data_IF_420760052770
#
_entry.id   IF_420760052770
#
_cell.length_a   1.000
_cell.length_b   1.000
_cell.length_c   1.000
_cell.angle_alpha   90.00
_cell.angle_beta   90.00
_cell.angle_gamma   90.00
#
_symmetry.space_group_name_H-M   'P 1'
#
loop_
_entity.id
_entity.type
_entity.pdbx_description
1 polymer ?
#
# COMPACT_ATOMS: atom_id res chain seq x y z
N UNK A 1 27.81 -52.10 2.69
CA UNK A 1 26.72 -52.11 3.51
C UNK A 1 26.09 -51.06 3.41
N UNK A 2 25.12 -50.59 2.20
CA UNK A 2 24.48 -49.10 2.24
C UNK A 2 23.61 -49.19 3.06
N UNK A 3 23.98 -47.98 3.84
CA UNK A 3 23.19 -47.19 4.77
C UNK A 3 21.05 -46.94 4.12
N UNK A 4 20.59 -47.73 4.28
CA UNK A 4 19.19 -47.29 3.48
C UNK A 4 18.78 -46.13 5.01
N UNK A 5 19.01 -45.25 4.68
CA UNK A 5 18.51 -43.94 6.08
C UNK A 5 16.69 -44.34 5.93
N UNK A 6 16.55 -44.75 7.41
CA UNK A 6 14.79 -44.94 6.67
C UNK A 6 14.05 -43.66 6.61
N UNK A 7 13.12 -44.09 5.85
CA UNK A 7 12.64 -42.92 5.00
C UNK A 7 11.51 -42.48 6.25
N UNK A 8 11.14 -41.30 6.14
CA UNK A 8 10.74 -40.83 7.31
C UNK A 8 9.45 -40.66 6.38
N UNK A 9 8.10 -41.85 7.31
CA UNK A 9 6.50 -40.74 6.71
C UNK A 9 6.27 -39.97 7.31
N UNK A 10 6.96 -39.06 8.30
CA UNK A 10 6.14 -38.04 8.33
C UNK A 10 5.70 -37.17 7.81
N UNK A 11 6.02 -36.74 6.48
CA UNK A 11 5.40 -35.64 5.20
C UNK A 11 4.48 -36.15 4.82
N UNK A 12 4.39 -37.55 4.71
CA UNK A 12 3.33 -37.93 3.92
C UNK A 12 2.27 -37.82 4.46
N UNK A 13 2.48 -38.56 6.20
CA UNK A 13 1.03 -38.69 7.16
C UNK A 13 0.76 -37.07 7.52
N UNK A 14 1.62 -36.57 7.23
CA UNK A 14 1.45 -34.72 7.80
C UNK A 14 0.03 -33.98 6.64
N UNK A 15 0.56 -34.36 5.42
CA UNK A 15 0.02 -33.68 4.49
C UNK A 15 -1.53 -34.32 4.01
N UNK A 16 -1.69 -36.24 4.14
CA UNK A 16 -2.56 -36.71 4.16
C UNK A 16 -3.71 -36.18 5.46
N UNK A 17 -3.12 -35.67 6.08
CA UNK A 17 -3.94 -35.13 8.00
C UNK A 17 -4.24 -33.83 7.78
N UNK A 18 -3.63 -33.11 6.92
CA UNK A 18 -4.04 -31.98 6.39
C UNK A 18 -5.31 -31.85 5.11
N UNK A 19 -4.58 -32.64 4.29
CA UNK A 19 -5.97 -32.90 3.38
C UNK A 19 -7.37 -33.63 3.90
N UNK A 20 -6.87 -34.25 4.70
CA UNK A 20 -8.56 -34.32 5.27
C UNK A 20 -9.21 -33.67 6.04
N UNK A 21 -8.60 -32.82 7.24
CA UNK A 21 -9.17 -31.25 7.76
C UNK A 21 -9.57 -30.30 6.92
N UNK A 22 -9.21 -30.40 5.88
CA UNK A 22 -9.88 -29.39 4.57
C UNK A 22 -10.82 -30.15 4.12
N UNK A 23 -10.59 -31.29 3.50
CA UNK A 23 -12.29 -31.56 3.34
C UNK A 23 -13.34 -31.54 3.97
N UNK A 24 -13.14 -31.90 5.18
CA UNK A 24 -13.98 -31.96 6.18
C UNK A 24 -14.61 -30.68 6.81
N UNK A 25 -13.55 -29.37 6.69
CA UNK A 25 -14.36 -28.25 6.65
C UNK A 25 -14.83 -27.67 5.27
N UNK A 26 -14.39 -27.92 4.22
CA UNK A 26 -15.20 -28.11 3.13
C UNK A 26 -16.79 -28.50 3.04
N UNK A 27 -16.98 -29.48 3.28
CA UNK A 27 -18.00 -30.08 3.83
C UNK A 27 -18.83 -29.59 4.79
N UNK A 28 -18.49 -28.46 5.40
CA UNK A 28 -19.18 -27.84 6.31
C UNK A 28 -19.59 -28.96 7.76
N UNK A 29 -18.43 -29.80 8.01
CA UNK A 29 -18.52 -30.81 9.11
C UNK A 29 -17.78 -29.47 10.40
N UNK A 30 -16.88 -28.51 9.84
CA UNK A 30 -16.08 -27.77 10.73
C UNK A 30 -16.61 -26.36 10.52
N UNK A 31 -17.04 -25.52 11.49
CA UNK A 31 -17.52 -24.49 10.47
C UNK A 31 -16.76 -23.12 10.88
N UNK A 32 -16.04 -22.44 9.96
CA UNK A 32 -14.51 -21.82 10.49
C UNK A 32 -13.73 -21.81 10.05
N UNK A 33 -12.85 -23.29 9.76
CA UNK A 33 -11.56 -23.50 9.52
C UNK A 33 -11.40 -23.17 8.22
N UNK A 34 -10.44 -21.56 7.98
CA UNK A 34 -9.89 -21.10 6.67
C UNK A 34 -8.51 -20.95 7.05
N UNK A 35 -8.31 -20.93 5.39
CA UNK A 35 -7.09 -21.70 5.39
C UNK A 35 -5.78 -20.39 6.11
N UNK A 36 -6.63 -19.20 7.05
CA UNK A 36 -5.82 -18.66 7.74
C UNK A 36 -6.22 -19.06 9.19
N UNK A 37 -7.03 -19.66 9.28
CA UNK A 37 -6.95 -20.69 10.82
C UNK A 37 -5.83 -21.48 11.05
N UNK A 38 -5.84 -22.41 9.68
CA UNK A 38 -4.29 -23.52 9.75
C UNK A 38 -3.08 -22.73 9.84
N UNK A 39 -2.90 -21.96 8.94
CA UNK A 39 -1.61 -21.37 8.98
C UNK A 39 -1.05 -20.60 10.64
N UNK A 40 -2.24 -20.16 11.30
CA UNK A 40 -2.23 -20.17 12.52
C UNK A 40 -1.12 -20.39 13.74
N UNK A 41 -1.23 -22.08 13.18
CA UNK A 41 -0.61 -23.12 13.58
C UNK A 41 1.05 -23.25 13.36
N UNK A 42 1.47 -22.47 12.36
CA UNK A 42 2.77 -22.44 11.89
C UNK A 42 3.45 -22.98 12.97
N UNK A 43 3.47 -22.12 14.41
CA UNK A 43 5.10 -22.39 15.27
C UNK A 43 4.88 -23.85 16.14
N UNK A 44 3.45 -24.61 15.69
CA UNK A 44 3.42 -26.24 16.24
C UNK A 44 3.89 -26.69 14.92
N UNK A 45 3.73 -26.32 13.86
CA UNK A 45 4.42 -26.69 12.66
C UNK A 45 5.91 -27.42 13.21
N UNK A 46 6.26 -25.58 13.22
CA UNK A 46 7.84 -26.05 13.25
C UNK A 46 8.64 -26.78 15.04
N UNK A 47 7.71 -27.07 15.90
CA UNK A 47 7.62 -27.54 16.85
C UNK A 47 7.56 -28.96 16.99
N UNK A 48 6.59 -29.41 15.80
CA UNK A 48 6.65 -31.00 15.25
C UNK A 48 7.52 -31.42 14.43
N UNK A 49 8.41 -30.38 13.39
CA UNK A 49 9.30 -30.70 12.81
C UNK A 49 10.56 -30.76 13.25
N UNK A 50 10.94 -29.79 14.65
CA UNK A 50 12.17 -30.25 15.14
C UNK A 50 11.90 -31.62 15.82
N UNK A 51 10.98 -31.91 16.24
CA UNK A 51 10.66 -33.35 16.81
C UNK A 51 11.05 -34.10 16.08
N UNK A 52 10.30 -34.04 15.24
CA UNK A 52 10.79 -35.14 13.75
C UNK A 52 11.73 -35.44 13.47
N UNK A 53 12.80 -34.56 13.66
CA UNK A 53 14.22 -33.98 12.79
C UNK A 53 15.35 -34.82 13.97
N UNK A 54 14.89 -34.54 15.56
CA UNK A 54 15.42 -35.28 16.68
C UNK A 54 15.09 -36.89 16.76
N UNK A 55 13.61 -37.43 16.11
CA UNK A 55 13.42 -38.61 16.48
C UNK A 55 13.60 -39.13 15.48
N UNK A 56 13.27 -39.23 14.04
CA UNK A 56 13.15 -39.50 12.94
C UNK A 56 14.39 -40.00 12.46
N UNK A 57 15.19 -39.96 13.01
CA UNK A 57 16.91 -40.15 12.58
C UNK A 57 16.87 -41.87 13.45
N UNK A 58 16.29 -42.29 14.32
CA UNK A 58 16.23 -43.18 15.48
C UNK A 58 15.21 -44.28 14.85
N UNK A 59 13.80 -44.32 14.68
CA UNK A 59 13.37 -45.01 13.89
C UNK A 59 12.04 -44.40 13.22
N UNK A 60 11.69 -44.88 12.22
CA UNK A 60 10.56 -44.64 10.88
C UNK A 60 9.08 -44.57 11.93
N UNK A 61 9.26 -45.65 12.75
CA UNK A 61 7.55 -45.78 13.34
C UNK A 61 7.52 -44.57 14.41
N UNK A 62 8.25 -44.28 14.95
CA UNK A 62 8.22 -43.62 16.40
C UNK A 62 7.53 -42.09 15.36
N UNK A 63 8.51 -41.56 14.28
CA UNK A 63 7.99 -40.49 13.46
C UNK A 63 6.70 -40.66 12.99
N UNK A 64 6.15 -41.37 12.10
CA UNK A 64 4.27 -42.02 11.89
C UNK A 64 3.47 -41.59 13.18
N UNK A 65 4.34 -42.03 14.63
CA UNK A 65 3.52 -41.81 16.02
C UNK A 65 3.14 -40.15 15.86
N UNK A 66 4.31 -39.30 16.13
CA UNK A 66 4.82 -38.00 16.56
C UNK A 66 4.02 -37.11 15.13
N UNK A 67 3.68 -37.69 13.87
CA UNK A 67 3.11 -37.24 13.02
C UNK A 67 1.21 -37.49 12.99
N UNK A 68 1.05 -38.65 13.53
CA UNK A 68 -0.24 -39.00 14.26
C UNK A 68 -1.00 -37.89 14.93
N UNK A 69 -0.26 -38.20 16.02
CA UNK A 69 -0.54 -37.15 17.31
C UNK A 69 -0.39 -35.60 16.81
N UNK A 70 0.15 -35.34 15.82
CA UNK A 70 0.07 -33.73 15.70
C UNK A 70 -1.05 -33.20 15.00
N UNK A 71 -1.24 -34.31 14.16
CA UNK A 71 -2.75 -34.04 13.46
C UNK A 71 -3.69 -34.47 14.03
N UNK A 72 -3.59 -35.49 15.18
CA UNK A 72 -4.90 -35.75 15.96
C UNK A 72 -4.99 -33.96 16.90
N UNK A 73 -3.80 -33.36 17.69
CA UNK A 73 -4.05 -32.20 18.12
C UNK A 73 -4.07 -31.31 17.40
N UNK A 74 -3.82 -30.89 16.44
CA UNK A 74 -4.17 -29.98 15.15
C UNK A 74 -5.99 -30.11 15.27
N UNK A 75 -6.28 -31.52 14.72
CA UNK A 75 -7.83 -31.41 14.62
C UNK A 75 -8.61 -31.19 15.98
N UNK A 76 -8.26 -31.81 17.14
CA UNK A 76 -8.77 -31.67 18.47
C UNK A 76 -8.72 -29.45 18.53
N UNK A 77 -7.60 -28.99 18.48
CA UNK A 77 -7.24 -27.57 18.78
C UNK A 77 -8.37 -26.68 17.39
N UNK A 78 -8.20 -27.44 16.76
CA UNK A 78 -9.42 -26.90 15.37
C UNK A 78 -10.64 -27.05 15.56
N UNK A 79 -11.16 -28.13 16.69
CA UNK A 79 -12.69 -28.04 16.73
C UNK A 79 -12.86 -27.08 18.41
N UNK A 80 -11.63 -27.25 18.95
CA UNK A 80 -12.05 -26.26 19.87
C UNK A 80 -11.29 -24.89 20.28
N UNK A 81 -11.17 -24.67 18.72
CA UNK A 81 -10.64 -22.67 18.29
C UNK A 81 -11.97 -22.12 18.99
N UNK A 82 -13.09 -22.68 18.13
CA UNK A 82 -14.50 -21.55 18.61
C UNK A 82 -14.39 -21.30 19.92
N UNK A 83 -14.32 -22.70 21.06
CA UNK A 83 -14.59 -22.42 22.72
C UNK A 83 -13.37 -21.64 23.41
N UNK A 84 -12.30 -21.74 22.45
CA UNK A 84 -11.04 -20.99 23.27
C UNK A 84 -10.94 -19.53 22.99
N UNK A 85 -12.09 -18.88 22.25
CA UNK A 85 -12.29 -17.76 21.58
C UNK A 85 -11.32 -17.21 20.47
N UNK A 86 -10.85 -18.23 20.18
CA UNK A 86 -9.85 -18.09 18.54
C UNK A 86 -10.47 -18.05 17.51
N UNK A 87 -11.52 -17.55 17.80
CA UNK A 87 -12.42 -17.16 16.44
C UNK A 87 -12.12 -15.71 15.36
N UNK A 88 -11.87 -16.21 14.43
CA UNK A 88 -11.49 -15.57 13.67
C UNK A 88 -12.32 -15.41 12.51
N UNK A 89 -13.50 -14.66 13.07
CA UNK A 89 -14.20 -14.00 11.27
C UNK A 89 -13.94 -12.33 12.00
N UNK A 90 -12.65 -12.22 10.97
CA UNK A 90 -12.49 -10.78 10.63
C UNK A 90 -13.40 -11.05 9.34
N UNK A 91 -14.64 -10.21 10.28
CA UNK A 91 -15.62 -10.23 8.71
C UNK A 91 -15.31 -9.21 8.40
N UNK A 92 -15.33 -9.32 6.95
CA UNK A 92 -14.82 -7.87 6.16
C UNK A 92 -16.34 -6.92 6.33
N UNK A 93 -15.91 -5.92 6.83
CA UNK A 93 -16.56 -4.70 6.93
C UNK A 93 -16.82 -3.99 5.45
N UNK A 94 -18.03 -3.29 5.42
CA UNK A 94 -18.09 -2.38 4.13
C UNK A 94 -18.76 -1.25 4.99
N UNK A 95 -18.15 -0.06 5.10
CA UNK A 95 -18.63 0.90 5.94
C UNK A 95 -18.14 2.89 4.79
N UNK A 96 -19.55 2.95 5.15
CA UNK A 96 -19.59 4.65 4.30
C UNK A 96 -19.03 6.10 5.72
N UNK A 97 -18.26 6.39 4.88
CA UNK A 97 -17.62 7.86 6.26
C UNK A 97 -17.93 8.90 4.90
N UNK A 98 -18.73 9.80 5.82
CA UNK A 98 -19.04 11.05 5.37
C UNK A 98 -18.96 12.24 5.80
N UNK A 99 -18.72 13.51 5.37
CA UNK A 99 -18.40 14.65 5.74
C UNK A 99 -19.08 16.01 4.84
N UNK A 100 -20.29 16.49 5.31
CA UNK A 100 -20.85 17.68 4.46
C UNK A 100 -19.90 18.67 4.23
N UNK A 101 -20.53 19.74 3.11
CA UNK A 101 -19.68 20.74 3.24
C UNK A 101 -19.70 21.50 4.09
N UNK A 102 -21.49 21.92 4.13
CA UNK A 102 -21.59 22.90 5.18
C UNK A 102 -20.83 24.37 5.29
N UNK A 103 -20.07 24.86 6.29
CA UNK A 103 -19.21 26.58 6.11
C UNK A 103 -18.29 26.07 6.11
N UNK A 104 -17.75 25.06 5.02
CA UNK A 104 -16.09 24.53 4.50
C UNK A 104 -15.71 25.32 3.63
N UNK A 105 -14.52 26.22 4.03
CA UNK A 105 -14.08 26.94 3.11
C UNK A 105 -11.91 26.42 2.92
N UNK A 106 -11.77 25.68 3.78
CA UNK A 106 -10.62 25.10 3.20
C UNK A 106 -10.27 23.64 4.44
N UNK A 107 -9.72 22.35 3.71
CA UNK A 107 -9.35 21.14 4.37
C UNK A 107 -8.51 20.82 4.37
N UNK A 108 -8.25 20.42 5.51
CA UNK A 108 -6.98 19.40 5.90
C UNK A 108 -6.81 18.20 5.92
N UNK A 109 -6.79 17.30 4.79
CA UNK A 109 -7.53 15.61 5.06
C UNK A 109 -6.33 14.91 4.77
N UNK A 110 -6.61 13.91 5.75
CA UNK A 110 -5.16 13.29 6.18
C UNK A 110 -5.59 11.67 5.66
N UNK A 111 -5.64 10.80 5.10
CA UNK A 111 -5.88 9.53 4.54
C UNK A 111 -4.77 8.85 5.15
N UNK A 112 -5.00 7.63 5.67
CA UNK A 112 -3.94 6.10 6.30
C UNK A 112 -4.78 4.92 5.41
N UNK A 113 -3.86 4.66 4.50
CA UNK A 113 -4.65 3.50 3.25
C UNK A 113 -4.23 2.32 3.22
N UNK A 114 -3.14 1.73 4.23
CA UNK A 114 -3.05 0.47 4.59
C UNK A 114 -2.69 -0.51 3.55
N UNK A 115 -2.92 -1.46 3.23
CA UNK A 115 -2.70 -2.46 2.32
C UNK A 115 -3.60 -2.33 1.25
N UNK A 116 -4.90 -1.56 1.15
CA UNK A 116 -5.61 -1.36 0.29
C UNK A 116 -5.78 -1.10 -1.10
N UNK A 117 -6.20 -1.66 -1.92
CA UNK A 117 -6.43 -0.82 -3.06
C UNK A 117 -7.15 0.46 -3.21
N UNK A 118 -7.27 1.38 -3.63
CA UNK A 118 -7.24 3.03 -3.08
C UNK A 118 -8.04 3.90 -4.33
N UNK A 119 -8.86 4.35 -4.55
CA UNK A 119 -9.09 5.19 -5.55
C UNK A 119 -9.46 6.36 -4.96
N UNK A 120 -8.58 7.44 -5.19
CA UNK A 120 -9.16 8.84 -4.53
C UNK A 120 -9.60 9.80 -6.02
N UNK A 121 -10.77 10.26 -6.04
CA UNK A 121 -10.91 11.28 -7.18
C UNK A 121 -12.34 12.13 -6.44
N UNK A 122 -12.81 13.55 -7.10
CA UNK A 122 -13.94 14.21 -6.41
C UNK A 122 -15.03 13.32 -6.39
N UNK A 123 -15.87 14.04 -5.07
CA UNK A 123 -17.21 13.66 -4.79
C UNK A 123 -18.10 13.68 -5.92
N UNK A 124 -19.34 12.81 -6.04
CA UNK A 124 -20.34 12.83 -6.67
C UNK A 124 -21.23 13.79 -6.71
N UNK A 125 -21.42 13.89 -5.07
CA UNK A 125 -22.28 15.20 -4.29
C UNK A 125 -21.26 16.52 -3.74
N UNK A 126 -22.05 17.53 -4.63
CA UNK A 126 -21.13 18.69 -4.19
C UNK A 126 -21.44 19.20 -3.22
N UNK A 127 -22.64 18.90 -2.71
CA UNK A 127 -22.76 19.32 -0.99
C UNK A 127 -22.32 18.10 0.03
N UNK A 128 -20.94 17.62 -0.52
CA UNK A 128 -20.03 16.41 0.39
C UNK A 128 -19.24 17.42 0.42
N UNK A 129 -18.17 17.22 1.54
CA UNK A 129 -16.86 17.75 1.65
C UNK A 129 -15.88 16.37 0.90
N UNK A 130 -16.37 15.61 1.78
CA UNK A 130 -15.50 13.89 2.04
C UNK A 130 -16.82 12.72 1.46
N UNK A 131 -16.40 12.04 1.21
CA UNK A 131 -17.18 10.62 0.70
C UNK A 131 -16.31 9.63 0.39
N UNK A 132 -16.84 8.45 1.46
CA UNK A 132 -16.04 7.17 1.35
C UNK A 132 -16.68 6.01 1.40
N UNK A 133 -16.49 5.07 0.34
CA UNK A 133 -16.91 3.50 0.97
C UNK A 133 -15.80 2.97 1.37
N UNK A 134 -15.46 2.16 2.45
CA UNK A 134 -14.10 1.71 2.25
C UNK A 134 -14.60 0.28 3.21
N UNK A 135 -14.13 -0.92 2.23
CA UNK A 135 -13.77 -2.47 2.41
C UNK A 135 -12.94 -2.40 3.43
N UNK A 136 -13.01 -3.56 4.52
CA UNK A 136 -12.18 -3.50 5.51
C UNK A 136 -11.66 -4.83 6.47
N UNK A 137 -11.30 -5.08 6.81
CA UNK A 137 -10.67 -6.18 8.37
C UNK A 137 -10.27 -5.14 9.02
N UNK A 138 -11.06 -5.68 10.57
CA UNK A 138 -10.74 -4.93 11.74
C UNK A 138 -11.08 -3.68 12.19
N UNK A 139 -10.51 -2.58 12.46
CA UNK A 139 -11.19 -1.03 12.71
C UNK A 139 -10.79 -0.23 11.92
N UNK A 140 -12.15 0.78 11.67
CA UNK A 140 -11.00 2.09 10.60
C UNK A 140 -11.71 3.32 12.15
N UNK A 141 -11.06 4.36 12.10
CA UNK A 141 -11.16 5.44 12.59
C UNK A 141 -11.33 6.83 12.07
N UNK A 142 -12.88 7.07 11.68
CA UNK A 142 -13.14 8.53 10.85
C UNK A 142 -13.02 9.73 12.08
N UNK A 143 -12.79 10.37 11.95
CA UNK A 143 -12.97 11.89 12.50
C UNK A 143 -12.97 13.33 12.14
N UNK A 144 -13.83 13.74 11.86
CA UNK A 144 -14.46 15.13 11.06
C UNK A 144 -14.75 16.09 12.17
N UNK A 145 -13.46 17.25 11.89
CA UNK A 145 -13.60 18.49 12.99
C UNK A 145 -13.42 19.73 12.41
N UNK A 146 -13.72 20.68 13.36
CA UNK A 146 -13.37 22.64 12.78
C UNK A 146 -14.97 22.84 11.95
N UNK A 147 -14.87 24.14 11.57
CA UNK A 147 -15.81 24.49 11.10
C UNK A 147 -15.66 25.28 9.49
N UNK A 148 -15.16 26.34 9.26
CA UNK A 148 -14.34 26.58 8.19
C UNK A 148 -13.41 26.26 7.70
N UNK A 149 -12.29 26.11 8.43
CA UNK A 149 -11.33 25.33 8.46
C UNK A 149 -11.74 23.87 9.00
N UNK A 150 -11.43 22.50 8.17
CA UNK A 150 -12.32 21.10 8.01
C UNK A 150 -10.78 20.61 8.71
N UNK A 151 -10.98 19.79 9.37
CA UNK A 151 -10.04 18.66 9.62
C UNK A 151 -10.57 16.92 9.46
N UNK A 152 -10.21 16.36 8.56
CA UNK A 152 -10.77 15.03 8.15
C UNK A 152 -9.46 14.00 8.39
N UNK A 153 -9.57 13.10 9.04
CA UNK A 153 -8.90 12.05 9.11
C UNK A 153 -9.36 10.52 9.30
N UNK A 154 -9.09 9.86 7.83
CA UNK A 154 -9.55 8.44 7.80
C UNK A 154 -8.37 7.63 8.27
N UNK A 155 -8.36 6.73 9.52
CA UNK A 155 -7.18 5.71 9.70
C UNK A 155 -7.77 4.36 9.89
N UNK A 156 -6.54 3.17 9.37
CA UNK A 156 -6.93 2.39 9.71
C UNK A 156 -5.74 1.38 10.44
N UNK A 157 -6.93 0.70 10.97
CA UNK A 157 -6.13 0.07 12.55
C UNK A 157 -6.12 -1.61 12.20
N UNK A 158 -5.18 -2.25 11.75
CA UNK A 158 -5.12 -3.53 11.82
C UNK A 158 -4.72 -4.10 13.42
N UNK A 159 -5.44 -5.15 13.53
CA UNK A 159 -5.74 -5.73 14.76
C UNK A 159 -4.68 -6.73 14.69
N UNK A 160 -3.76 -6.96 16.10
CA UNK A 160 -2.48 -8.13 15.94
C UNK A 160 -2.69 -9.44 15.55
N UNK A 161 -4.10 -9.77 15.40
CA UNK A 161 -4.84 -11.03 14.49
C UNK A 161 -4.77 -11.35 13.42
N UNK A 162 -4.81 -10.12 12.58
CA UNK A 162 -5.52 -10.19 10.99
C UNK A 162 -3.94 -10.54 10.08
N UNK A 163 -2.69 -10.86 10.50
CA UNK A 163 -1.88 -11.29 9.74
C UNK A 163 -1.94 -12.37 9.04
N UNK A 164 -2.17 -13.30 10.23
CA UNK A 164 -2.96 -14.62 10.11
C UNK A 164 -4.12 -15.15 9.32
N UNK A 165 -4.81 -14.40 8.99
CA UNK A 165 -6.45 -14.34 8.64
C UNK A 165 -6.86 -13.61 7.26
N UNK A 166 -5.73 -14.06 6.39
CA UNK A 166 -5.41 -13.56 4.83
C UNK A 166 -7.02 -14.74 4.67
N UNK A 167 -8.41 -13.67 4.49
CA UNK A 167 -9.48 -14.93 3.78
C UNK A 167 -8.87 -14.17 1.91
N UNK A 168 -8.74 -15.52 1.72
CA UNK A 168 -8.66 -15.55 -0.22
C UNK A 168 -10.18 -15.35 -1.10
N UNK A 169 -11.28 -15.39 0.03
CA UNK A 169 -12.22 -15.70 -0.72
C UNK A 169 -12.54 -13.83 -1.08
N UNK A 170 -12.84 -12.93 -2.25
CA UNK A 170 -12.87 -12.67 -2.81
C UNK A 170 -13.70 -11.22 -2.74
N UNK A 171 -13.61 -10.66 -1.51
CA UNK A 171 -14.08 -9.73 -1.82
C UNK A 171 -13.37 -8.87 -1.74
N UNK A 172 -13.47 -8.30 -2.84
CA UNK A 172 -12.24 -6.73 -3.54
C UNK A 172 -12.67 -5.70 -2.58
N UNK A 173 -12.05 -5.39 -1.50
CA UNK A 173 -12.17 -4.72 -0.21
C UNK A 173 -11.05 -3.06 -1.25
N UNK A 174 -11.92 -2.53 -1.47
CA UNK A 174 -10.95 -1.15 -2.16
C UNK A 174 -11.86 0.01 -1.26
N UNK A 175 -11.10 0.89 -1.41
CA UNK A 175 -11.54 1.98 -1.15
C UNK A 175 -11.81 3.29 -2.12
N UNK A 176 -12.76 3.82 -2.11
CA UNK A 176 -13.25 4.34 -3.06
C UNK A 176 -13.87 6.08 -2.09
N UNK A 177 -12.64 7.32 -2.61
CA UNK A 177 -12.13 8.08 -1.74
C UNK A 177 -13.09 9.24 -2.39
N UNK A 178 -14.24 10.24 -2.20
CA UNK A 178 -14.37 11.42 -2.84
C UNK A 178 -14.23 12.82 -2.28
N UNK A 179 -13.19 13.46 -2.75
CA UNK A 179 -12.69 14.69 -2.09
C UNK A 179 -13.87 16.03 -2.63
N UNK A 180 -14.26 17.12 -1.86
CA UNK A 180 -14.98 18.56 -2.98
C UNK A 180 -13.65 19.05 -3.86
N UNK A 181 -14.06 19.15 -5.27
CA UNK A 181 -13.15 19.91 -5.86
C UNK A 181 -12.96 21.58 -5.79
N UNK A 182 -14.17 21.83 -4.85
CA UNK A 182 -14.23 23.60 -5.11
C UNK A 182 -13.56 24.20 -3.39
N UNK A 183 -13.41 23.20 -2.33
CA UNK A 183 -12.65 23.68 -1.39
C UNK A 183 -11.46 23.85 -1.64
N UNK A 184 -10.56 24.70 -1.32
CA UNK A 184 -8.79 24.33 -1.04
C UNK A 184 -8.56 23.67 -0.33
N UNK A 185 -7.81 22.66 -0.37
CA UNK A 185 -7.64 21.08 0.01
C UNK A 185 -5.61 21.16 0.88
N UNK A 186 -5.42 20.83 1.69
CA UNK A 186 -4.10 19.98 1.82
C UNK A 186 -4.43 18.47 1.95
N UNK A 187 -3.53 18.02 1.41
CA UNK A 187 -4.02 16.33 1.22
C UNK A 187 -2.69 15.76 1.77
N UNK A 188 -2.78 15.25 2.66
CA UNK A 188 -1.72 13.84 3.00
C UNK A 188 -2.02 12.80 3.07
N UNK A 189 -1.62 11.91 2.65
CA UNK A 189 -2.00 10.67 1.91
C UNK A 189 -0.71 9.99 2.67
N UNK A 190 -0.88 8.77 3.50
CA UNK A 190 -0.05 7.55 3.60
C UNK A 190 -0.36 6.55 2.79
N UNK A 191 0.37 5.51 2.21
CA UNK A 191 -0.27 5.08 0.95
C UNK A 191 0.03 3.48 1.70
N UNK A 192 0.99 3.32 2.59
CA UNK A 192 1.36 2.13 2.95
C UNK A 192 1.39 0.95 2.16
N UNK A 193 1.07 -0.31 1.86
CA UNK A 193 1.73 -1.40 1.32
C UNK A 193 0.09 -1.21 -0.42
N UNK A 194 -0.31 -0.39 -0.16
CA UNK A 194 -1.50 -0.84 -1.53
C UNK A 194 -1.23 0.00 -2.99
N UNK A 195 -2.13 -0.58 -3.72
CA UNK A 195 -1.98 0.32 -5.00
C UNK A 195 -2.86 1.42 -4.87
N UNK A 196 -2.50 2.23 -5.50
CA UNK A 196 -3.29 3.81 -5.58
C UNK A 196 -3.46 4.26 -6.69
N UNK A 197 -4.82 4.39 -7.13
CA UNK A 197 -4.69 5.36 -8.08
C UNK A 197 -5.57 6.64 -7.64
N UNK A 198 -4.84 7.98 -7.94
CA UNK A 198 -5.80 9.15 -7.60
C UNK A 198 -5.96 10.53 -8.79
N UNK A 199 -6.97 10.64 -9.11
CA UNK A 199 -7.24 11.72 -10.37
C UNK A 199 -7.63 12.86 -9.04
N UNK A 200 -6.63 13.52 -9.15
CA UNK A 200 -6.81 15.06 -8.58
C UNK A 200 -6.60 16.23 -9.65
N UNK A 201 -6.97 15.83 -10.69
CA UNK A 201 -6.81 17.18 -11.92
C UNK A 201 -7.88 18.11 -11.66
N UNK A 202 -8.95 17.99 -10.64
CA UNK A 202 -10.08 18.96 -10.88
C UNK A 202 -10.20 19.58 -8.98
N UNK A 203 -8.96 19.21 -8.84
CA UNK A 203 -8.96 19.63 -6.95
C UNK A 203 -8.38 20.88 -7.01
N UNK A 204 -8.75 21.82 -6.10
CA UNK A 204 -8.03 23.10 -5.56
C UNK A 204 -6.90 22.32 -4.50
N UNK A 205 -5.62 22.10 -5.08
CA UNK A 205 -4.95 22.02 -3.66
C UNK A 205 -4.02 22.85 -3.57
N UNK A 206 -3.57 22.84 -2.16
CA UNK A 206 -2.94 24.04 -1.89
C UNK A 206 -1.64 23.63 -1.49
N UNK A 207 -1.63 22.08 -0.77
CA UNK A 207 -0.36 20.95 -0.76
C UNK A 207 -1.20 20.01 -1.09
N UNK A 208 0.73 18.91 -1.17
CA UNK A 208 0.33 16.97 -1.19
C UNK A 208 1.23 16.99 -0.87
N UNK A 209 1.01 15.74 0.04
CA UNK A 209 2.15 14.77 0.61
C UNK A 209 1.68 13.66 1.03
N UNK A 210 2.69 12.91 0.02
CA UNK A 210 2.40 11.31 -0.51
C UNK A 210 3.58 10.42 0.46
N UNK A 211 3.47 9.93 1.24
CA UNK A 211 4.42 8.70 1.65
C UNK A 211 3.58 7.32 1.46
N UNK A 212 4.74 7.31 1.14
CA UNK A 212 3.95 5.01 0.41
C UNK A 212 5.52 4.65 0.16
N UNK A 213 5.00 3.38 1.32
CA UNK A 213 5.96 2.24 1.21
C UNK A 213 6.08 1.51 0.24
N UNK A 214 5.31 0.55 -0.31
CA UNK A 214 5.40 -0.35 -0.87
C UNK A 214 4.02 -0.58 -1.97
N UNK A 215 4.37 -0.15 -3.19
CA UNK A 215 3.21 -0.32 -4.36
C UNK A 215 3.09 0.65 -5.19
N UNK A 216 2.03 0.23 -6.24
CA UNK A 216 1.93 0.91 -6.96
C UNK A 216 1.22 2.57 -7.25
N UNK A 217 1.56 3.78 -7.36
CA UNK A 217 0.77 4.64 -7.51
C UNK A 217 0.47 5.57 -8.64
N UNK A 218 -0.70 5.69 -9.46
CA UNK A 218 -1.15 5.97 -10.36
C UNK A 218 -1.46 7.80 -10.19
N UNK A 219 -1.13 8.86 -10.73
CA UNK A 219 -1.36 10.22 -10.20
C UNK A 219 -1.77 11.41 -11.28
N UNK A 220 -2.64 11.71 -11.02
CA UNK A 220 -2.99 12.93 -11.97
C UNK A 220 -3.37 14.54 -10.88
N UNK A 221 -1.98 15.28 -10.97
CA UNK A 221 -1.84 16.67 -10.73
C UNK A 221 -2.82 17.57 -11.19
N UNK A 222 -3.72 18.47 -10.18
CA UNK A 222 -4.36 19.87 -11.09
C UNK A 222 -3.46 20.61 -11.59
N UNK A 223 -4.09 22.19 -12.37
CA UNK A 223 -3.68 23.43 -12.31
C UNK A 223 -4.01 24.24 -11.64
N UNK A 224 -3.28 24.53 -10.72
CA UNK A 224 -3.52 25.89 -9.53
C UNK A 224 -2.61 27.09 -10.33
N UNK A 225 -3.83 28.28 -10.35
CA UNK A 225 -3.17 29.43 -10.57
C UNK A 225 -2.25 30.43 -9.20
N UNK A 226 -2.80 30.04 -7.87
CA UNK A 226 -1.60 30.33 -7.07
C UNK A 226 -0.31 29.51 -6.87
N UNK A 227 0.07 28.35 -7.43
CA UNK A 227 0.77 27.47 -7.46
C UNK A 227 0.55 26.39 -6.25
N UNK A 228 1.60 25.40 -5.85
CA UNK A 228 1.54 24.47 -4.42
C UNK A 228 2.69 23.59 -4.70
N UNK A 229 3.00 23.40 -3.68
CA UNK A 229 4.03 21.81 -3.48
C UNK A 229 3.33 20.62 -3.39
N UNK A 230 4.05 19.59 -4.24
CA UNK A 230 3.83 17.86 -3.82
C UNK A 230 4.85 17.56 -3.50
N UNK A 231 4.72 17.01 -2.11
CA UNK A 231 6.00 16.14 -1.84
C UNK A 231 5.52 14.85 -1.64
N UNK A 232 6.43 13.48 -2.41
CA UNK A 232 6.48 12.17 -2.68
C UNK A 232 7.48 11.62 -2.17
N UNK A 233 7.17 10.71 -1.09
CA UNK A 233 8.20 9.66 -0.07
C UNK A 233 7.55 8.25 -0.94
N UNK A 234 8.54 7.21 -1.80
CA UNK A 234 8.17 6.58 -2.15
C UNK A 234 9.36 5.30 -2.09
N UNK A 235 8.59 4.06 -1.07
CA UNK A 235 9.70 3.11 -0.89
C UNK A 235 9.72 2.75 -2.69
N UNK A 236 9.14 1.51 -2.62
CA UNK A 236 8.95 0.29 -2.96
C UNK A 236 8.20 0.30 -4.48
N UNK A 237 7.79 0.46 -5.59
CA UNK A 237 7.09 0.18 -6.60
C UNK A 237 7.10 1.16 -8.09
N UNK A 238 6.36 0.96 -8.31
CA UNK A 238 5.47 1.69 -10.09
C UNK A 238 5.19 2.91 -9.63
N UNK A 239 5.67 4.32 -9.57
CA UNK A 239 4.99 5.62 -9.43
C UNK A 239 4.92 6.35 -10.70
N UNK A 240 3.52 6.71 -11.58
CA UNK A 240 3.22 7.61 -12.41
C UNK A 240 2.19 9.02 -11.92
N UNK A 241 3.29 10.22 -12.55
CA UNK A 241 3.26 11.38 -12.06
C UNK A 241 2.50 12.09 -13.32
N UNK A 242 1.13 12.39 -13.58
CA UNK A 242 0.84 13.09 -14.55
C UNK A 242 0.01 14.68 -14.24
N UNK A 243 1.61 15.35 -14.52
CA UNK A 243 1.28 17.00 -14.27
C UNK A 243 0.59 17.70 -15.91
N UNK A 244 -0.68 18.61 -15.11
CA UNK A 244 -1.70 19.31 -16.89
C UNK A 244 -1.43 20.72 -16.59
N UNK A 245 -1.15 21.70 -17.81
CA UNK A 245 -1.69 23.12 -17.73
C UNK A 245 -0.25 23.43 -17.49
N UNK A 246 -0.30 24.77 -17.41
CA UNK A 246 1.17 26.12 -17.33
C UNK A 246 0.25 26.22 -16.10
N UNK A 247 1.52 25.94 -14.67
CA UNK A 247 0.50 26.32 -13.45
C UNK A 247 2.66 26.81 -12.65
N UNK A 248 2.24 27.04 -11.63
CA UNK A 248 3.41 27.17 -10.37
C UNK A 248 3.37 25.73 -9.85
N UNK A 249 4.48 24.97 -9.73
CA UNK A 249 4.67 23.45 -9.04
C UNK A 249 5.72 23.23 -8.49
N UNK A 250 6.24 23.24 -7.43
CA UNK A 250 7.14 22.39 -6.94
C UNK A 250 6.83 20.97 -6.51
N UNK A 251 7.39 20.56 -7.13
CA UNK A 251 7.80 19.02 -7.06
C UNK A 251 8.98 18.08 -6.49
N UNK A 252 8.28 17.72 -4.90
CA UNK A 252 9.76 17.25 -4.53
C UNK A 252 9.67 15.76 -4.20
N UNK A 253 10.70 14.75 -4.55
CA UNK A 253 10.75 13.39 -4.75
C UNK A 253 11.79 12.67 -3.82
N UNK A 254 11.44 12.11 -3.04
CA UNK A 254 12.34 11.33 -2.24
C UNK A 254 11.82 9.65 -2.80
N UNK A 255 12.73 9.38 -3.45
CA UNK A 255 12.38 7.79 -4.65
C UNK A 255 13.38 6.64 -3.69
N UNK A 256 12.52 5.41 -3.58
CA UNK A 256 13.21 5.01 -2.88
C UNK A 256 13.72 3.49 -4.02
N UNK A 257 12.92 2.72 -4.48
CA UNK A 257 13.56 1.02 -5.22
C UNK A 257 12.19 0.99 -6.25
N UNK A 258 12.41 0.61 -7.67
CA UNK A 258 11.39 0.88 -8.90
C UNK A 258 11.25 1.95 -9.78
N UNK A 259 10.33 2.26 -10.33
CA UNK A 259 10.10 3.23 -11.41
C UNK A 259 9.48 4.34 -11.11
N UNK A 260 10.04 5.49 -11.96
CA UNK A 260 9.09 6.78 -11.48
C UNK A 260 8.80 7.56 -12.62
N UNK A 261 7.48 7.62 -13.56
CA UNK A 261 7.38 8.69 -14.86
C UNK A 261 6.74 9.68 -14.33
N UNK A 262 7.00 10.61 -14.89
CA UNK A 262 6.77 12.24 -14.70
C UNK A 262 6.09 12.47 -15.80
N UNK A 263 5.03 12.97 -16.12
CA UNK A 263 4.61 13.02 -17.24
C UNK A 263 4.39 15.04 -17.70
N UNK A 264 5.33 15.87 -18.14
CA UNK A 264 5.42 17.08 -18.23
C UNK A 264 4.09 17.24 -18.94
N UNK A 265 3.06 18.92 -18.93
CA UNK A 265 2.27 19.37 -20.31
C UNK A 265 3.72 20.17 -21.39
N UNK A 266 3.26 19.93 -22.50
CA UNK A 266 4.23 20.39 -23.30
C UNK A 266 4.05 21.91 -23.61
N UNK A 267 5.43 22.04 -23.40
CA UNK A 267 5.88 24.10 -24.06
C UNK A 267 5.97 24.41 -22.13
N UNK A 268 6.16 23.56 -21.26
CA UNK A 268 6.15 24.18 -19.77
C UNK A 268 7.70 24.71 -19.32
N UNK A 269 7.56 26.08 -18.86
CA UNK A 269 9.12 26.39 -18.27
C UNK A 269 9.31 24.75 -17.29
N UNK A 270 10.38 24.15 -17.50
CA UNK A 270 10.40 23.26 -16.19
C UNK A 270 12.18 23.52 -15.64
N UNK A 271 12.57 23.85 -14.13
CA UNK A 271 13.94 23.19 -14.00
C UNK A 271 13.73 22.03 -13.22
N UNK A 272 14.63 20.74 -13.48
CA UNK A 272 15.04 19.57 -12.73
C UNK A 272 15.83 19.42 -11.65
N UNK A 273 16.22 19.80 -10.36
CA UNK A 273 17.28 19.58 -9.87
C UNK A 273 17.56 18.19 -9.14
N UNK A 274 18.58 17.72 -9.72
CA UNK A 274 18.92 16.41 -8.98
C UNK A 274 20.27 16.18 -7.77
N UNK A 275 19.46 16.04 -6.69
CA UNK A 275 20.78 16.27 -5.74
C UNK A 275 20.85 15.33 -5.23
N UNK A 276 20.44 14.14 -5.80
CA UNK A 276 21.33 12.74 -5.28
C UNK A 276 20.51 11.27 -6.16
N UNK A 277 21.82 10.90 -6.92
CA UNK A 277 21.16 10.18 -8.27
C UNK A 277 21.06 8.72 -7.14
N UNK A 278 21.27 8.32 -6.26
CA UNK A 278 21.51 7.08 -6.08
C UNK A 278 22.18 6.10 -6.85
N UNK A 279 21.55 4.86 -7.08
CA UNK A 279 22.03 4.11 -8.14
C UNK A 279 21.22 3.81 -9.47
N UNK A 280 19.88 4.36 -9.27
CA UNK A 280 19.67 4.66 -10.02
C UNK A 280 19.82 5.10 -11.92
N UNK A 281 18.94 5.34 -12.95
CA UNK A 281 19.12 5.78 -13.95
C UNK A 281 17.80 7.06 -13.87
N UNK A 282 18.60 8.57 -14.15
CA UNK A 282 17.75 9.69 -14.99
C UNK A 282 17.58 10.15 -15.87
N UNK A 283 16.48 10.01 -16.57
CA UNK A 283 16.19 10.25 -18.00
C UNK A 283 15.42 11.87 -17.72
N UNK A 284 15.94 12.57 -18.59
CA UNK A 284 15.22 14.05 -18.49
C UNK A 284 15.11 14.41 -19.51
N UNK A 285 13.59 15.40 -20.45
CA UNK A 285 13.32 16.32 -21.20
C UNK A 285 14.50 16.00 -22.48
N UNK A 286 14.42 16.28 -23.56
CA UNK A 286 15.12 16.52 -24.66
C UNK A 286 14.82 18.13 -25.19
N UNK A 287 15.65 18.94 -24.74
CA UNK A 287 15.81 20.06 -24.97
C UNK A 287 16.03 21.27 -23.69
N UNK A 288 16.22 20.45 -22.41
CA UNK A 288 16.85 21.09 -21.49
C UNK A 288 18.25 21.34 -21.48
N UNK A 289 18.72 22.24 -21.39
CA UNK A 289 20.19 22.62 -20.76
C UNK A 289 20.69 22.55 -19.62
N UNK A 290 21.90 21.53 -19.33
CA UNK A 290 22.87 21.50 -18.00
C UNK A 290 22.96 22.75 -17.66
N UNK A 291 22.77 23.61 -16.31
CA UNK A 291 22.86 24.69 -16.11
C UNK A 291 24.23 24.76 -14.65
N UNK A 292 23.80 23.81 -14.26
CA UNK A 292 25.02 23.32 -13.28
C UNK A 292 25.46 21.76 -13.17
N UNK A 293 26.35 21.21 -12.89
CA UNK A 293 26.62 19.53 -12.98
C UNK A 293 26.59 19.77 -10.93
N UNK A 294 26.43 18.22 -10.83
CA UNK A 294 26.81 17.71 -9.75
C UNK A 294 27.87 16.82 -9.49
N UNK A 295 28.03 16.10 -8.60
CA UNK A 295 29.12 15.29 -8.03
C UNK A 295 29.02 14.08 -9.03
N UNK A 296 28.49 13.44 -9.11
CA UNK A 296 27.71 13.01 -10.38
C UNK A 296 27.26 13.06 -11.53
N UNK A 297 27.00 12.23 -12.63
CA UNK A 297 26.88 12.32 -13.70
C UNK A 297 25.00 12.87 -13.94
N UNK A 298 24.47 11.92 -13.19
CA UNK A 298 23.35 12.19 -13.52
C UNK A 298 23.02 13.26 -12.31
N UNK A 299 23.84 13.79 -11.56
CA UNK A 299 22.99 14.70 -10.79
C UNK A 299 23.68 16.32 -11.25
N UNK A 300 22.85 17.04 -10.76
CA UNK A 300 22.86 18.43 -11.29
C UNK A 300 21.39 19.09 -11.52
N UNK A 301 21.46 20.59 -12.05
CA UNK A 301 20.60 21.38 -12.55
C UNK A 301 20.01 21.59 -14.16
N UNK A 302 18.76 20.65 -14.70
CA UNK A 302 18.78 21.01 -16.12
C UNK A 302 17.21 21.85 -15.96
N UNK A 303 17.06 22.65 -17.50
CA UNK A 303 16.59 23.63 -17.03
C UNK A 303 16.32 24.10 -18.82
N UNK A 304 14.98 24.21 -18.87
CA UNK A 304 14.30 25.05 -20.51
C UNK A 304 14.51 26.45 -20.34
N UNK A 305 14.77 27.10 -21.51
CA UNK A 305 15.12 28.13 -22.11
C UNK A 305 14.00 29.40 -21.65
N UNK A 306 14.48 30.47 -20.96
CA UNK A 306 13.55 31.30 -20.37
C UNK A 306 12.79 30.97 -19.51
N UNK A 307 13.14 29.56 -18.24
CA UNK A 307 12.63 29.79 -17.18
C UNK A 307 12.05 30.55 -16.46
N UNK A 308 13.39 31.25 -16.28
CA UNK A 308 13.81 32.33 -15.29
C UNK A 308 12.64 33.79 -15.62
N UNK A 309 12.01 33.97 -16.64
CA UNK A 309 11.51 34.83 -17.42
C UNK A 309 10.28 34.44 -17.65
N UNK A 310 9.72 33.30 -17.32
CA UNK A 310 8.24 31.95 -17.43
C UNK A 310 7.09 32.80 -16.35
N UNK A 311 6.16 32.99 -16.75
CA UNK A 311 4.85 33.41 -16.29
C UNK A 311 4.49 32.32 -15.18
N UNK A 312 4.43 31.02 -15.93
CA UNK A 312 4.34 29.74 -15.14
C UNK A 312 5.88 28.91 -15.26
N UNK A 313 6.13 28.20 -13.48
CA UNK A 313 7.13 27.44 -13.21
C UNK A 313 6.97 25.79 -13.16
N UNK A 314 7.70 25.29 -13.16
CA UNK A 314 7.73 23.73 -12.52
C UNK A 314 8.97 23.41 -12.28
N UNK A 315 8.93 23.37 -10.89
CA UNK A 315 10.44 22.71 -10.27
C UNK A 315 10.26 21.42 -10.22
N UNK A 316 10.50 20.43 -10.30
CA UNK A 316 11.07 18.89 -10.12
C UNK A 316 12.23 19.26 -8.71
N UNK A 317 12.46 18.25 -7.86
CA UNK A 317 13.97 18.00 -6.58
C UNK A 317 13.52 16.87 -6.63
N UNK A 318 14.36 16.10 -7.39
CA UNK A 318 14.91 15.30 -6.77
C UNK A 318 15.57 14.79 -5.77
N UNK A 319 15.49 14.93 -4.58
CA UNK A 319 15.84 14.66 -3.40
C UNK A 319 16.86 13.46 -2.95
N UNK A 320 16.62 12.15 -3.45
CA UNK A 320 16.92 11.12 -3.57
C UNK A 320 16.30 10.32 -4.89
N UNK A 321 17.00 9.77 -5.48
CA UNK A 321 16.38 8.63 -6.74
C UNK A 321 16.44 7.51 -6.35
N UNK A 322 16.83 7.02 -5.18
CA UNK A 322 17.30 5.73 -4.83
C UNK A 322 18.04 4.21 -5.61
N UNK A 323 17.33 3.43 -5.81
CA UNK A 323 17.71 2.59 -6.70
C UNK A 323 17.13 2.34 -8.12
N UNK A 324 15.72 3.38 -7.98
CA UNK A 324 15.14 3.07 -9.53
C UNK A 324 15.52 3.78 -10.47
N UNK A 325 14.66 3.75 -11.10
CA UNK A 325 14.53 4.31 -12.43
C UNK A 325 13.34 5.41 -12.45
N UNK A 326 14.16 6.74 -13.09
CA UNK A 326 13.40 7.89 -13.03
C UNK A 326 13.44 8.93 -14.34
N UNK A 327 11.82 8.73 -15.19
CA UNK A 327 11.81 9.50 -16.57
C UNK A 327 11.10 10.43 -16.33
N UNK A 328 11.48 11.42 -16.64
CA UNK A 328 10.62 12.61 -16.81
C UNK A 328 10.68 13.15 -18.03
N UNK A 329 9.26 13.39 -18.84
CA UNK A 329 8.78 13.41 -20.36
C UNK A 329 7.98 14.78 -21.01
#
# INVERSE_FOLDING_TARGET
MENRRPRSFFWPILLIGIGILWLLSNMGFISGVTFGTIFRFWPLILIVIGLDLIVGRFSGILSAVIAILAVLILAALLVAAPSLGLHSSANANVETFSAPLAEAEFAEVTLDLSSYATTIKTVQNQNSLFDAEIGYYGEMRFTDSGTTNRRIRLEHYSSPDSWFNINFDQLALRWDIGLNPDVPTDLFVDGGSGSINMDLSKMALTALTYDGGSGSMDMSLPTSADGYTASLDTGSGSVRVRISGSQNLTLELDGGSGSTNITLPANTAVRIEALDDGSGSLRVPTGLDQIEFGDDRDEGVWQSDGFEAAEYQIIIRIKDAGSGSITIR
#
